data_IF_017138796197
#
_entry.id   IF_017138796197
#
_cell.length_a   1.000
_cell.length_b   1.000
_cell.length_c   1.000
_cell.angle_alpha   90.00
_cell.angle_beta   90.00
_cell.angle_gamma   90.00
#
_symmetry.space_group_name_H-M   'P 1'
#
loop_
_entity.id
_entity.type
_entity.pdbx_description
1 polymer ?
#
# COMPACT_ATOMS: atom_id res chain seq x y z
N UNK A 1 -23.23 10.56 4.32
CA UNK A 1 -23.70 9.77 5.77
C UNK A 1 -24.56 9.11 4.61
N UNK A 2 -24.55 7.52 4.38
CA UNK A 2 -25.64 6.80 3.81
C UNK A 2 -26.84 6.88 4.40
N UNK A 3 -27.99 7.05 3.82
CA UNK A 3 -29.37 6.84 4.38
C UNK A 3 -29.89 5.64 5.13
N UNK A 4 -30.88 6.02 6.07
CA UNK A 4 -31.73 4.77 6.26
C UNK A 4 -31.95 4.22 5.14
N UNK A 5 -31.77 2.74 5.54
CA UNK A 5 -32.46 1.59 4.42
C UNK A 5 -31.51 1.54 2.86
N UNK A 6 -30.60 2.30 3.08
CA UNK A 6 -29.50 2.89 1.58
C UNK A 6 -28.24 1.95 1.51
N UNK A 7 -27.85 0.86 2.74
CA UNK A 7 -26.78 -0.12 2.86
C UNK A 7 -27.35 -1.40 3.47
N UNK A 8 -27.03 -2.81 2.63
CA UNK A 8 -27.60 -3.69 3.61
C UNK A 8 -25.76 -4.80 3.62
N UNK A 9 -25.60 -5.50 4.47
CA UNK A 9 -24.57 -6.53 4.21
C UNK A 9 -24.90 -7.68 4.13
N UNK A 10 -24.83 -8.20 2.87
CA UNK A 10 -24.65 -9.68 3.15
C UNK A 10 -23.55 -10.40 2.89
N UNK A 11 -23.89 -11.86 3.30
CA UNK A 11 -22.40 -12.87 2.94
C UNK A 11 -23.10 -13.62 1.54
N UNK A 12 -21.15 -14.03 1.16
CA UNK A 12 -21.27 -14.52 0.54
C UNK A 12 -19.60 -15.57 0.25
N UNK A 13 -20.19 -17.25 -0.11
CA UNK A 13 -18.89 -18.37 -0.52
C UNK A 13 -18.93 -18.48 -1.70
N UNK A 14 -17.88 -18.15 -2.30
CA UNK A 14 -16.88 -18.83 -3.31
C UNK A 14 -16.66 -19.96 -3.97
N UNK A 15 -16.90 -21.01 -4.51
CA UNK A 15 -16.75 -22.10 -4.81
C UNK A 15 -15.23 -22.01 -6.24
N UNK A 16 -14.24 -22.38 -5.56
CA UNK A 16 -12.81 -22.19 -6.44
C UNK A 16 -12.96 -23.75 -7.93
N UNK A 17 -13.49 -24.22 -7.76
CA UNK A 17 -13.67 -25.64 -8.24
C UNK A 17 -14.85 -25.17 -9.81
N UNK A 18 -16.00 -25.15 -8.79
CA UNK A 18 -17.17 -24.84 -10.18
C UNK A 18 -17.45 -23.02 -10.53
N UNK A 19 -16.69 -22.01 -9.97
CA UNK A 19 -17.01 -20.80 -9.81
C UNK A 19 -18.04 -19.74 -9.51
N UNK A 20 -18.78 -21.11 -9.13
CA UNK A 20 -20.14 -20.93 -8.63
C UNK A 20 -19.47 -19.27 -7.20
N UNK A 21 -20.93 -18.37 -6.81
CA UNK A 21 -20.79 -18.27 -5.94
C UNK A 21 -22.36 -18.21 -5.00
N UNK A 22 -22.59 -18.77 -3.90
CA UNK A 22 -23.78 -19.11 -2.79
C UNK A 22 -23.67 -17.74 -2.14
N UNK A 23 -24.68 -16.69 -2.06
CA UNK A 23 -25.39 -15.60 -1.60
C UNK A 23 -26.11 -16.56 -0.21
N UNK A 24 -25.07 -16.00 1.19
CA UNK A 24 -25.55 -16.14 2.34
C UNK A 24 -27.18 -15.01 2.82
N UNK A 25 -27.71 -14.14 1.95
CA UNK A 25 -28.12 -12.97 2.88
C UNK A 25 -27.63 -12.36 4.24
N UNK A 26 -28.53 -11.77 4.78
CA UNK A 26 -27.92 -10.77 6.11
C UNK A 26 -27.59 -12.13 7.30
N UNK A 27 -27.11 -10.69 8.78
CA UNK A 27 -27.05 -12.31 9.57
C UNK A 27 -28.04 -12.46 10.25
N UNK A 28 -28.24 -13.53 10.75
CA UNK A 28 -29.60 -13.93 10.84
C UNK A 28 -30.20 -13.12 12.58
N UNK A 29 -29.22 -12.39 13.22
CA UNK A 29 -29.14 -11.19 14.63
C UNK A 29 -28.44 -10.28 14.30
N UNK A 30 -28.80 -9.55 12.92
CA UNK A 30 -28.24 -8.40 13.06
C UNK A 30 -28.73 -7.01 13.40
N UNK A 31 -30.30 -7.16 14.17
CA UNK A 31 -30.35 -6.80 15.78
C UNK A 31 -29.73 -6.53 16.42
N UNK A 32 -29.42 -7.46 16.89
CA UNK A 32 -28.59 -7.96 18.56
C UNK A 32 -27.19 -7.13 18.36
N UNK A 33 -26.37 -7.23 16.98
CA UNK A 33 -25.40 -7.18 16.76
C UNK A 33 -25.04 -5.39 17.14
N UNK A 34 -26.07 -4.72 16.94
CA UNK A 34 -26.21 -2.81 16.52
C UNK A 34 -25.96 -1.67 17.35
N UNK A 35 -25.86 -2.56 18.44
CA UNK A 35 -25.95 -1.55 20.19
C UNK A 35 -24.76 -1.16 20.82
N UNK A 36 -23.98 -0.10 20.29
CA UNK A 36 -23.04 1.23 20.84
C UNK A 36 -21.91 0.88 21.36
N UNK A 37 -21.10 2.10 21.30
CA UNK A 37 -19.32 2.70 21.20
C UNK A 37 -18.55 2.75 22.30
N UNK A 38 -17.47 2.97 22.04
CA UNK A 38 -16.46 3.48 23.37
C UNK A 38 -15.13 4.46 22.37
N UNK A 39 -14.28 4.89 23.10
CA UNK A 39 -13.54 6.05 23.05
C UNK A 39 -11.81 6.04 22.72
N UNK A 40 -11.01 7.02 22.99
CA UNK A 40 -9.88 7.09 21.73
C UNK A 40 -8.74 8.15 22.34
N UNK A 41 -7.32 7.24 22.46
CA UNK A 41 -6.07 8.16 22.44
C UNK A 41 -4.88 8.87 21.44
N UNK A 42 -4.09 9.67 22.20
CA UNK A 42 -2.88 10.30 20.90
C UNK A 42 -1.62 10.33 21.17
N UNK A 43 -0.78 10.72 20.29
CA UNK A 43 0.28 10.27 20.16
C UNK A 43 1.39 11.64 19.36
N UNK A 44 3.10 11.46 19.29
CA UNK A 44 3.77 12.70 18.98
C UNK A 44 4.82 12.52 17.67
N UNK A 45 5.39 13.56 17.25
CA UNK A 45 5.69 14.25 16.02
C UNK A 45 7.59 14.29 15.87
N UNK A 46 7.93 13.88 14.29
CA UNK A 46 9.17 14.36 13.58
C UNK A 46 9.26 14.61 12.14
N UNK A 47 10.16 15.34 11.62
CA UNK A 47 9.67 15.21 9.82
C UNK A 47 11.34 15.27 9.58
N UNK A 48 11.16 15.16 8.04
CA UNK A 48 11.91 14.23 7.15
C UNK A 48 12.35 14.78 5.56
N UNK A 49 13.32 14.34 4.50
CA UNK A 49 13.32 15.25 3.44
C UNK A 49 13.42 14.55 2.26
N UNK A 50 13.33 14.62 0.76
CA UNK A 50 13.00 14.39 -0.05
C UNK A 50 13.82 14.34 -1.41
N UNK A 51 13.49 12.87 -2.20
CA UNK A 51 15.11 12.82 -3.21
C UNK A 51 14.70 12.98 -4.94
N UNK A 52 15.67 13.77 -5.23
CA UNK A 52 14.78 14.00 -6.37
C UNK A 52 15.26 13.09 -7.76
N UNK A 53 15.92 12.00 -7.87
CA UNK A 53 15.60 11.24 -8.51
C UNK A 53 16.32 10.11 -9.15
N UNK A 54 14.78 8.48 -8.88
CA UNK A 54 14.59 7.30 -8.71
C UNK A 54 15.18 6.93 -10.17
N UNK A 55 16.39 6.29 -10.10
CA UNK A 55 16.60 5.36 -11.30
C UNK A 55 15.66 4.00 -11.45
N UNK A 56 14.97 4.34 -12.61
CA UNK A 56 14.35 2.79 -12.99
C UNK A 56 14.92 2.01 -13.16
N UNK A 57 14.96 1.14 -12.26
CA UNK A 57 15.79 0.09 -11.77
C UNK A 57 15.15 -1.56 -11.97
N UNK A 58 15.32 -2.03 -12.97
CA UNK A 58 15.36 -3.65 -13.06
C UNK A 58 15.47 -4.11 -12.01
N UNK A 59 14.61 -5.59 -11.40
CA UNK A 59 14.86 -6.14 -10.11
C UNK A 59 16.29 -6.77 -10.09
N UNK A 60 16.89 -6.95 -9.11
CA UNK A 60 18.13 -7.37 -8.50
C UNK A 60 18.12 -8.94 -8.63
N UNK A 61 17.32 -9.75 -8.57
CA UNK A 61 17.11 -11.45 -9.02
C UNK A 61 16.48 -11.44 -10.19
N UNK A 62 17.06 -12.70 -10.80
CA UNK A 62 16.73 -13.15 -11.78
C UNK A 62 14.94 -13.53 -11.83
N UNK A 63 14.40 -13.59 -10.65
CA UNK A 63 13.02 -13.97 -10.53
C UNK A 63 12.59 -13.02 -10.25
N UNK A 64 13.03 -11.94 -9.71
CA UNK A 64 12.21 -10.42 -9.39
C UNK A 64 12.25 -9.67 -10.96
N UNK A 65 13.35 -10.11 -11.56
CA UNK A 65 13.48 -9.24 -12.95
C UNK A 65 12.50 -9.56 -13.65
N UNK A 66 11.90 -11.04 -13.60
CA UNK A 66 10.82 -11.81 -14.87
C UNK A 66 9.45 -11.62 -13.85
N UNK A 67 9.14 -11.44 -12.92
CA UNK A 67 8.45 -10.76 -12.32
C UNK A 67 7.91 -9.34 -12.42
N UNK A 68 8.56 -8.40 -12.27
CA UNK A 68 8.47 -7.45 -13.06
C UNK A 68 8.22 -6.98 -14.32
N UNK A 69 9.37 -7.68 -15.40
CA UNK A 69 9.11 -7.74 -16.46
C UNK A 69 7.03 -8.12 -17.18
N UNK A 70 6.99 -9.32 -16.19
CA UNK A 70 5.65 -9.53 -16.53
C UNK A 70 4.61 -8.46 -16.13
N UNK A 71 4.72 -8.32 -15.56
CA UNK A 71 3.76 -6.82 -15.01
C UNK A 71 4.21 -6.43 -15.87
N UNK A 72 4.94 -5.39 -16.35
CA UNK A 72 4.87 -4.25 -17.28
C UNK A 72 4.94 -4.42 -18.85
N UNK A 73 4.97 -5.94 -19.08
CA UNK A 73 4.47 -6.19 -20.45
C UNK A 73 2.76 -6.55 -20.34
N UNK A 74 2.37 -6.86 -19.34
CA UNK A 74 1.04 -7.19 -19.02
C UNK A 74 0.33 -5.60 -19.04
N UNK A 75 0.91 -4.71 -18.75
CA UNK A 75 0.39 -3.35 -18.15
C UNK A 75 0.11 -2.80 -19.64
N UNK A 76 1.71 -2.94 -20.38
CA UNK A 76 1.44 -2.45 -21.54
C UNK A 76 0.19 -3.54 -22.54
N UNK A 77 -0.33 -4.48 -21.93
CA UNK A 77 -1.55 -5.31 -23.09
C UNK A 77 -2.53 -4.62 -22.46
N UNK A 78 -2.82 -3.98 -20.88
CA UNK A 78 -3.80 -3.25 -20.71
C UNK A 78 -4.34 -2.06 -21.50
N UNK A 79 -3.05 -1.42 -21.36
CA UNK A 79 -3.36 0.10 -21.93
C UNK A 79 -3.06 -0.06 -23.57
N UNK A 80 -2.95 -0.63 -23.87
CA UNK A 80 -3.51 -0.62 -25.49
C UNK A 80 -4.67 -1.54 -25.95
N UNK A 81 -5.41 -1.97 -24.74
CA UNK A 81 -6.26 -2.73 -25.29
C UNK A 81 -6.31 -4.20 -25.68
N UNK A 82 -5.35 -4.76 -25.50
CA UNK A 82 -5.10 -5.97 -25.90
C UNK A 82 -4.80 -6.71 -24.96
N UNK A 83 -5.39 -7.03 -23.55
CA UNK A 83 -5.69 -7.50 -22.47
C UNK A 83 -6.38 -8.51 -22.72
N UNK A 84 -6.71 -10.06 -22.07
CA UNK A 84 -7.34 -11.23 -22.78
C UNK A 84 -7.97 -11.75 -21.16
N UNK A 85 -9.02 -11.83 -21.20
CA UNK A 85 -9.88 -12.66 -20.18
C UNK A 85 -9.45 -13.84 -19.72
N UNK A 86 -8.79 -14.37 -18.84
CA UNK A 86 -8.75 -15.53 -18.36
C UNK A 86 -9.29 -16.49 -17.64
N UNK A 87 -9.16 -17.78 -17.75
CA UNK A 87 -10.41 -18.96 -16.98
C UNK A 87 -9.71 -18.91 -15.47
N UNK A 88 -10.17 -18.65 -14.14
CA UNK A 88 -9.60 -19.18 -12.79
C UNK A 88 -9.44 -20.27 -13.13
N UNK A 89 -10.17 -21.26 -13.62
CA UNK A 89 -10.05 -22.47 -13.11
C UNK A 89 -9.03 -23.67 -14.00
N UNK A 90 -8.75 -24.60 -12.73
CA UNK A 90 -7.52 -25.67 -13.61
C UNK A 90 -6.58 -24.83 -13.64
N UNK A 91 -6.04 -23.99 -12.54
CA UNK A 91 -4.86 -23.55 -12.71
C UNK A 91 -3.56 -23.37 -11.50
N UNK A 92 -2.97 -24.52 -11.48
CA UNK A 92 -1.68 -24.96 -10.32
C UNK A 92 -0.60 -23.69 -10.79
N UNK A 93 -0.84 -22.58 -9.69
CA UNK A 93 -0.09 -21.40 -10.42
C UNK A 93 0.60 -21.07 -8.94
N UNK A 94 1.90 -20.89 -8.49
CA UNK A 94 2.91 -20.17 -7.80
C UNK A 94 2.42 -18.67 -7.82
N UNK A 95 2.04 -18.13 -7.01
CA UNK A 95 2.34 -16.61 -6.56
C UNK A 95 3.90 -16.25 -7.09
N UNK A 96 3.62 -14.94 -7.29
CA UNK A 96 5.14 -14.18 -8.18
C UNK A 96 5.37 -13.19 -7.39
N UNK A 97 4.23 -12.41 -7.32
CA UNK A 97 3.94 -11.21 -6.71
C UNK A 97 3.02 -10.68 -5.17
N UNK A 98 3.45 -10.13 -4.48
CA UNK A 98 2.62 -9.69 -3.87
C UNK A 98 1.93 -7.77 -4.14
N UNK A 99 0.94 -7.65 -4.26
CA UNK A 99 0.56 -6.17 -4.55
C UNK A 99 -0.26 -5.67 -3.24
N UNK A 100 0.54 -4.36 -3.13
CA UNK A 100 -0.87 -3.53 -2.24
C UNK A 100 -0.84 -2.33 -2.33
N UNK A 101 -2.35 -2.56 -2.97
CA UNK A 101 -2.65 -1.38 -3.66
C UNK A 101 -4.18 -0.83 -3.29
N UNK A 102 -4.38 0.81 -3.93
CA UNK A 102 -6.09 1.21 -3.65
C UNK A 102 -6.99 0.25 -4.27
N UNK A 103 -7.74 0.46 -3.15
CA UNK A 103 -9.00 0.05 -3.13
C UNK A 103 -10.38 0.79 -4.07
N UNK A 104 -9.77 2.38 -4.30
CA UNK A 104 -10.61 3.52 -4.91
C UNK A 104 -10.65 3.59 -6.01
N UNK A 105 -10.20 2.83 -6.74
CA UNK A 105 -10.18 2.33 -8.55
C UNK A 105 -11.03 0.94 -8.74
N UNK A 106 -11.40 1.64 -9.55
CA UNK A 106 -12.40 0.19 -10.52
C UNK A 106 -11.89 -0.80 -11.31
N UNK A 107 -10.65 -0.62 -11.53
CA UNK A 107 -9.95 -1.80 -12.34
C UNK A 107 -9.39 -2.30 -11.51
N UNK A 108 -9.53 -3.92 -11.74
CA UNK A 108 -8.81 -4.85 -10.83
C UNK A 108 -7.52 -4.90 -11.22
N UNK A 109 -6.55 -5.36 -10.06
CA UNK A 109 -5.03 -5.17 -10.35
C UNK A 109 -4.84 -6.35 -11.12
N UNK A 110 -5.41 -7.54 -11.64
CA UNK A 110 -5.16 -8.71 -11.82
C UNK A 110 -5.35 -8.48 -13.38
N UNK A 111 -6.73 -7.54 -13.88
CA UNK A 111 -6.93 -6.60 -15.10
C UNK A 111 -5.50 -5.86 -15.42
N UNK A 112 -5.14 -4.97 -14.82
CA UNK A 112 -4.62 -4.05 -14.49
C UNK A 112 -2.86 -4.43 -15.51
N UNK A 113 -2.44 -5.81 -14.84
CA UNK A 113 -1.01 -6.13 -14.79
C UNK A 113 -1.56 -7.55 -16.04
N UNK A 114 -2.65 -7.64 -16.73
CA UNK A 114 -3.46 -9.01 -17.53
C UNK A 114 -2.00 -10.26 -16.94
N UNK A 115 -2.35 -10.40 -16.11
CA UNK A 115 -1.80 -12.00 -15.55
C UNK A 115 -3.08 -12.84 -15.28
N UNK A 116 -2.17 -14.62 -15.17
CA UNK A 116 -3.24 -15.28 -14.82
C UNK A 116 -3.42 -15.60 -13.49
N UNK A 117 -5.30 -15.55 -12.97
CA UNK A 117 -5.36 -15.46 -11.97
C UNK A 117 -4.48 -16.68 -11.07
N UNK A 118 -4.52 -16.28 -9.99
CA UNK A 118 -3.36 -16.57 -8.74
C UNK A 118 -1.74 -16.04 -9.08
N UNK A 119 -1.35 -15.66 -9.90
CA UNK A 119 0.18 -15.35 -10.48
C UNK A 119 0.59 -13.69 -9.59
N UNK A 120 -0.17 -13.09 -8.98
CA UNK A 120 -0.71 -12.21 -7.87
C UNK A 120 -1.13 -11.90 -6.97
N UNK A 121 -0.88 -11.87 -5.76
CA UNK A 121 -1.87 -11.66 -4.35
C UNK A 121 -2.07 -10.54 -4.26
N UNK A 122 -3.08 -10.02 -4.33
CA UNK A 122 -3.62 -8.29 -4.17
C UNK A 122 -4.31 -7.84 -3.11
N UNK A 123 -3.33 -7.18 -2.14
CA UNK A 123 -4.36 -6.72 -0.70
C UNK A 123 -4.57 -5.34 -1.08
N UNK A 124 -6.03 -4.54 -1.19
CA UNK A 124 -6.65 -3.88 -1.75
C UNK A 124 -7.09 -3.15 -0.15
N UNK A 125 -5.97 -1.37 0.05
CA UNK A 125 -6.44 -0.87 1.16
C UNK A 125 -6.70 0.65 0.51
N UNK A 126 -7.88 1.52 1.28
CA UNK A 126 -7.69 2.38 1.07
C UNK A 126 -6.32 3.38 1.45
N UNK A 127 -5.82 3.98 0.47
CA UNK A 127 -4.66 5.13 -0.11
C UNK A 127 -3.67 4.21 0.43
N UNK A 128 -3.81 2.68 -0.46
CA UNK A 128 -2.62 2.01 -0.60
C UNK A 128 -1.73 2.05 1.01
N UNK A 129 -1.92 1.98 1.99
CA UNK A 129 -0.98 1.67 2.65
C UNK A 129 -1.60 0.68 3.59
N UNK A 130 -1.09 -0.53 4.27
CA UNK A 130 -1.33 -1.70 5.38
C UNK A 130 -1.79 -0.95 6.58
N UNK A 131 -1.42 -0.14 7.06
CA UNK A 131 -2.06 0.20 7.90
C UNK A 131 -0.80 -0.41 9.28
N UNK A 132 -1.48 -0.30 10.53
CA UNK A 132 -0.35 -0.83 11.86
C UNK A 132 0.32 -2.73 11.18
N UNK A 133 1.27 -2.47 12.02
CA UNK A 133 2.37 -4.04 12.52
C UNK A 133 0.47 -4.74 12.87
N UNK A 134 0.68 -6.15 13.03
CA UNK A 134 -0.51 -7.09 13.52
C UNK A 134 -1.68 -6.90 13.38
N UNK A 135 -2.50 -6.10 12.44
CA UNK A 135 -3.78 -6.00 11.48
C UNK A 135 -3.72 -6.96 10.39
N UNK A 136 -4.49 -6.90 10.14
CA UNK A 136 -5.39 -7.87 8.77
C UNK A 136 -3.96 -7.59 7.86
N UNK A 137 -4.47 -6.25 6.82
CA UNK A 137 -3.85 -6.04 5.46
C UNK A 137 -2.54 -6.31 5.75
N UNK A 138 -1.62 -5.59 7.09
CA UNK A 138 -0.22 -6.07 6.99
C UNK A 138 0.31 -7.72 7.58
N UNK A 139 -0.59 -8.55 8.44
CA UNK A 139 -0.43 -9.51 8.39
C UNK A 139 -0.70 -10.98 7.85
N UNK A 140 -1.51 -10.28 6.79
CA UNK A 140 -2.36 -11.03 5.49
C UNK A 140 -0.98 -10.97 4.40
N UNK A 141 0.10 -9.75 4.40
CA UNK A 141 1.34 -9.53 3.71
C UNK A 141 2.22 -10.20 4.36
N UNK A 142 2.29 -10.65 5.80
CA UNK A 142 3.79 -11.34 6.10
C UNK A 142 3.66 -12.97 6.26
N UNK A 143 1.90 -13.29 5.88
CA UNK A 143 1.24 -14.31 6.03
C UNK A 143 2.11 -14.96 4.38
N UNK A 144 1.27 -13.93 3.43
CA UNK A 144 1.40 -14.03 1.71
C UNK A 144 3.26 -14.75 1.66
N UNK A 145 4.00 -13.59 2.32
CA UNK A 145 5.61 -13.94 2.18
C UNK A 145 6.19 -15.33 2.76
N UNK A 146 5.30 -15.78 3.64
CA UNK A 146 5.68 -16.83 4.73
C UNK A 146 5.26 -18.02 3.32
N UNK A 147 4.15 -17.69 3.41
CA UNK A 147 3.55 -19.27 2.91
C UNK A 147 4.32 -19.83 1.37
N UNK A 148 3.97 -18.05 0.32
CA UNK A 148 4.43 -18.70 -1.26
C UNK A 148 5.94 -18.09 -1.72
N UNK A 149 6.66 -17.60 -0.22
CA UNK A 149 7.85 -16.91 -0.99
C UNK A 149 7.81 -16.09 -1.94
N UNK A 150 7.57 -15.26 -2.81
CA UNK A 150 7.20 -14.42 -4.15
C UNK A 150 8.70 -13.63 -4.20
N UNK A 151 9.27 -13.27 -4.87
CA UNK A 151 10.39 -12.39 -5.21
C UNK A 151 10.07 -10.93 -5.09
N UNK A 152 9.03 -10.53 -5.16
CA UNK A 152 8.54 -8.88 -5.56
C UNK A 152 7.34 -8.91 -4.21
N UNK A 153 7.41 -7.69 -3.78
CA UNK A 153 6.17 -7.17 -2.85
C UNK A 153 6.22 -5.88 -3.89
N UNK A 154 5.15 -5.08 -4.28
CA UNK A 154 4.97 -4.24 -4.59
C UNK A 154 4.25 -3.22 -4.30
N UNK A 155 4.27 -1.98 -3.58
CA UNK A 155 3.63 -0.96 -3.34
C UNK A 155 2.90 -0.27 -4.47
N UNK A 156 1.72 -0.38 -5.19
CA UNK A 156 1.15 0.23 -5.79
C UNK A 156 -0.03 1.65 -5.47
N UNK A 157 0.49 2.83 -5.76
CA UNK A 157 -0.31 4.21 -5.52
C UNK A 157 -0.94 4.51 -6.93
N UNK A 158 -1.81 5.16 -6.78
CA UNK A 158 -2.40 5.77 -7.91
C UNK A 158 -2.22 7.14 -7.76
N UNK A 159 -2.03 8.31 -9.21
CA UNK A 159 -1.51 9.20 -9.42
C UNK A 159 -3.00 10.20 -8.75
N UNK A 160 -4.16 10.25 -8.68
CA UNK A 160 -5.91 11.01 -8.00
C UNK A 160 -5.77 9.71 -6.86
N UNK A 161 -5.45 9.80 -6.27
CA UNK A 161 -6.39 8.63 -5.28
C UNK A 161 -6.95 9.69 -4.25
N UNK A 162 -8.28 10.36 -4.25
CA UNK A 162 -9.49 10.67 -3.55
C UNK A 162 -9.04 10.61 -2.52
N UNK A 163 -8.51 9.57 -1.27
CA UNK A 163 -8.05 9.81 0.02
C UNK A 163 -6.95 10.30 0.44
N UNK A 164 -5.87 10.67 -0.17
CA UNK A 164 -4.67 11.31 -0.50
C UNK A 164 -5.35 12.65 -0.53
N UNK A 165 -6.29 13.46 -1.59
CA UNK A 165 -7.04 14.29 -1.71
C UNK A 165 -8.10 14.87 -0.55
N UNK A 166 -8.51 13.62 0.02
CA UNK A 166 -9.33 14.22 1.26
C UNK A 166 -8.61 14.61 2.55
N UNK A 167 -7.01 13.86 2.92
CA UNK A 167 -6.34 14.26 3.96
C UNK A 167 -5.64 15.23 3.60
N UNK A 168 -5.15 16.34 2.21
CA UNK A 168 -4.61 17.49 1.95
C UNK A 168 -6.13 18.10 2.23
N UNK A 169 -7.15 17.82 1.83
CA UNK A 169 -8.28 18.86 2.51
C UNK A 169 -8.33 19.15 3.94
N UNK A 170 -8.24 18.02 4.55
CA UNK A 170 -8.43 17.90 6.19
C UNK A 170 -7.42 18.73 6.86
N UNK A 171 -6.07 18.86 6.26
CA UNK A 171 -5.10 19.86 6.49
C UNK A 171 -5.09 21.40 6.51
N UNK A 172 -5.54 21.72 5.72
CA UNK A 172 -6.57 22.97 5.71
C UNK A 172 -7.39 23.21 5.85
N UNK A 173 -8.24 22.08 6.96
CA UNK A 173 -9.54 22.27 7.38
C UNK A 173 -10.42 22.50 6.95
N UNK A 174 -10.15 22.26 5.17
CA UNK A 174 -11.33 22.38 4.22
C UNK A 174 -12.49 21.10 4.58
N UNK A 175 -11.71 20.03 5.06
CA UNK A 175 -13.02 18.64 5.50
C UNK A 175 -12.70 18.12 6.84
N UNK A 176 -13.53 17.99 7.34
CA UNK A 176 -13.60 17.47 8.83
C UNK A 176 -14.29 15.98 8.72
N UNK A 177 -13.66 15.25 8.52
CA UNK A 177 -14.16 13.35 8.58
C UNK A 177 -14.96 13.05 9.67
N UNK A 178 -15.83 11.78 9.68
CA UNK A 178 -16.51 11.20 10.40
C UNK A 178 -14.69 10.40 11.09
N UNK A 179 -15.13 9.98 12.30
CA UNK A 179 -14.04 8.81 13.14
C UNK A 179 -13.85 7.54 12.29
N UNK A 180 -14.67 7.12 11.12
CA UNK A 180 -13.64 5.87 10.66
C UNK A 180 -13.23 6.21 9.75
N UNK A 181 -13.66 7.69 9.41
CA UNK A 181 -12.94 7.73 7.55
C UNK A 181 -11.10 8.61 7.72
N UNK A 182 -11.35 8.83 9.57
CA UNK A 182 -10.24 9.70 9.47
C UNK A 182 -9.17 8.53 10.50
N UNK A 183 -9.28 7.77 10.57
CA UNK A 183 -8.83 6.57 10.74
C UNK A 183 -7.63 5.84 9.23
N UNK A 184 -8.56 5.82 8.32
CA UNK A 184 -8.16 5.76 6.64
C UNK A 184 -7.12 7.04 6.36
N UNK A 185 -7.84 7.74 6.85
CA UNK A 185 -7.04 9.89 6.42
C UNK A 185 -5.82 9.82 7.27
N UNK A 186 -6.01 9.25 8.66
CA UNK A 186 -4.36 9.22 9.16
C UNK A 186 -3.45 7.95 8.79
N UNK A 187 -3.58 6.98 8.07
CA UNK A 187 -2.66 6.31 7.28
C UNK A 187 -1.95 6.60 6.02
N UNK A 188 -2.85 7.92 5.68
CA UNK A 188 -1.92 8.58 4.48
C UNK A 188 -1.46 10.28 4.81
N UNK A 189 -1.92 10.37 6.42
CA UNK A 189 -1.58 11.80 6.49
C UNK A 189 -0.14 12.32 7.31
N UNK A 190 0.45 11.21 6.79
CA UNK A 190 2.01 11.88 7.06
C UNK A 190 2.54 12.12 5.78
N UNK A 191 2.16 11.11 4.79
CA UNK A 191 2.65 12.09 3.09
C UNK A 191 1.95 12.53 2.59
N UNK A 192 0.92 13.23 3.31
CA UNK A 192 0.17 14.39 2.89
C UNK A 192 0.77 15.49 3.23
N UNK A 193 1.04 16.06 4.36
CA UNK A 193 1.73 16.91 5.63
C UNK A 193 2.62 17.29 4.87
N UNK A 194 4.06 16.00 4.72
CA UNK A 194 5.11 16.37 4.04
C UNK A 194 4.92 17.30 2.88
N UNK A 195 3.91 16.65 2.04
CA UNK A 195 3.96 17.47 0.61
C UNK A 195 3.35 18.26 0.88
N UNK A 196 2.90 18.92 1.61
CA UNK A 196 1.98 20.45 1.49
C UNK A 196 3.37 21.30 2.05
N UNK A 197 4.06 20.97 3.07
CA UNK A 197 5.05 21.52 4.08
C UNK A 197 5.86 22.07 2.57
N UNK A 198 6.15 20.71 1.76
CA UNK A 198 7.63 21.45 1.03
C UNK A 198 7.13 22.32 -0.07
N UNK A 199 5.47 21.38 -0.42
CA UNK A 199 5.20 23.00 -1.82
C UNK A 199 4.96 24.55 -1.13
N UNK A 200 4.93 24.42 0.20
CA UNK A 200 4.84 25.74 0.92
C UNK A 200 5.88 26.29 0.72
N UNK A 201 7.22 25.52 0.70
CA UNK A 201 8.79 26.13 1.02
C UNK A 201 8.79 26.81 -0.71
N UNK A 202 7.76 26.35 -2.09
CA UNK A 202 8.54 26.94 -2.97
C UNK A 202 7.30 28.09 -3.35
N UNK A 203 7.75 29.59 -3.11
CA UNK A 203 7.40 30.79 -3.30
C UNK A 203 6.95 30.94 -4.93
N UNK A 204 7.73 30.05 -6.19
CA UNK A 204 7.46 30.52 -7.32
C UNK A 204 6.44 30.39 -8.06
N UNK A 205 5.90 29.16 -7.87
CA UNK A 205 5.04 28.72 -8.05
C UNK A 205 3.52 29.58 -8.07
N UNK A 206 2.71 29.23 -9.27
CA UNK A 206 1.07 29.61 -9.29
C UNK A 206 0.01 29.15 -8.54
N UNK A 207 -0.52 29.47 -7.52
CA UNK A 207 -1.51 28.49 -6.93
C UNK A 207 -2.21 27.13 -7.69
N UNK A 208 -2.09 27.30 -8.76
CA UNK A 208 -2.50 25.91 -9.77
C UNK A 208 -1.23 25.11 -9.54
N UNK A 209 0.03 25.64 -10.13
CA UNK A 209 1.49 24.92 -10.09
C UNK A 209 1.80 24.31 -8.67
N UNK A 210 1.51 25.12 -7.74
CA UNK A 210 0.91 24.50 -6.29
C UNK A 210 0.76 23.59 -5.61
N UNK A 211 -0.73 23.74 -6.29
CA UNK A 211 -2.11 22.40 -6.06
C UNK A 211 -1.31 21.28 -6.91
N UNK A 212 -0.61 21.01 -8.03
CA UNK A 212 -0.12 20.09 -8.78
C UNK A 212 0.91 19.16 -8.53
N UNK A 213 1.81 20.51 -7.64
CA UNK A 213 2.83 20.14 -7.30
C UNK A 213 2.50 18.85 -5.50
N UNK A 214 1.73 19.92 -4.73
CA UNK A 214 1.22 19.12 -3.74
C UNK A 214 0.83 17.74 -3.97
N UNK A 215 -0.61 17.58 -5.26
CA UNK A 215 -0.56 16.12 -5.48
C UNK A 215 0.21 15.09 -5.33
N UNK A 216 1.35 15.82 -6.44
CA UNK A 216 2.15 14.59 -6.60
C UNK A 216 3.27 13.93 -5.62
N UNK A 217 3.68 15.11 -5.07
CA UNK A 217 4.48 15.02 -4.23
C UNK A 217 4.10 14.35 -3.17
N UNK A 218 2.63 14.73 -2.32
CA UNK A 218 1.63 13.27 -1.30
C UNK A 218 1.57 11.95 -1.96
N UNK A 219 1.33 11.93 -3.27
CA UNK A 219 1.39 10.43 -3.88
C UNK A 219 2.86 9.50 -4.21
N UNK A 220 3.57 10.56 -4.47
CA UNK A 220 4.93 9.72 -3.88
C UNK A 220 5.63 9.70 -2.58
N UNK A 221 5.40 10.18 -1.79
CA UNK A 221 5.28 10.12 -0.36
C UNK A 221 5.11 9.23 -0.10
N UNK A 222 3.58 9.40 -0.30
CA UNK A 222 2.45 8.00 0.42
C UNK A 222 2.91 6.70 -0.08
N UNK A 223 3.76 6.56 -1.52
CA UNK A 223 4.55 4.98 -1.91
C UNK A 223 5.37 4.75 -1.20
N UNK A 224 6.84 5.91 -0.92
CA UNK A 224 7.32 5.83 0.26
C UNK A 224 6.97 5.40 2.01
N UNK A 225 6.27 6.16 2.46
CA UNK A 225 6.02 5.75 3.40
C UNK A 225 5.33 4.35 3.05
N UNK A 226 4.61 4.30 2.48
CA UNK A 226 3.86 3.02 2.87
C UNK A 226 5.11 1.66 2.66
N UNK A 227 6.15 1.31 1.59
CA UNK A 227 7.12 0.98 2.54
C UNK A 227 8.44 0.88 3.46
N UNK A 228 8.02 1.99 3.96
CA UNK A 228 9.07 2.06 5.20
C UNK A 228 8.19 1.54 6.15
N UNK A 229 6.61 1.35 6.06
CA UNK A 229 5.89 0.76 7.29
C UNK A 229 6.02 -0.89 6.92
N UNK A 230 6.43 -1.21 6.07
CA UNK A 230 6.74 -2.71 6.06
C UNK A 230 8.50 -3.35 5.78
N UNK A 231 8.96 -2.26 5.61
CA UNK A 231 10.50 -2.39 6.31
C UNK A 231 10.33 -2.51 7.57
N UNK A 232 9.30 -2.54 8.39
CA UNK A 232 9.47 -2.81 9.91
C UNK A 232 8.77 -3.85 10.83
N UNK A 233 8.95 -3.96 9.50
CA UNK A 233 8.63 -6.04 9.29
C UNK A 233 9.53 -6.56 9.51
N UNK A 234 9.65 -7.49 10.63
CA UNK A 234 10.83 -8.28 10.58
C UNK A 234 10.86 -9.62 9.49
N UNK A 235 9.86 -10.08 8.97
CA UNK A 235 9.37 -10.74 8.09
C UNK A 235 9.99 -10.14 6.84
N UNK A 236 9.62 -9.12 6.11
CA UNK A 236 9.66 -8.63 4.82
C UNK A 236 11.18 -7.84 4.73
N UNK A 237 11.97 -7.58 6.48
CA UNK A 237 13.24 -7.02 6.30
C UNK A 237 14.58 -8.24 6.04
N UNK A 238 14.03 -9.97 6.70
CA UNK A 238 15.07 -10.64 6.39
C UNK A 238 14.82 -11.50 5.15
N UNK A 239 13.60 -11.27 4.72
CA UNK A 239 13.77 -11.56 3.53
C UNK A 239 14.54 -10.56 2.04
N UNK A 240 14.12 -9.68 2.94
CA UNK A 240 14.89 -8.30 1.59
C UNK A 240 16.51 -8.18 1.79
N UNK A 241 16.93 -8.93 3.43
CA UNK A 241 17.88 -9.06 3.20
C UNK A 241 18.80 -9.89 2.57
N UNK A 242 18.34 -11.17 2.79
CA UNK A 242 18.88 -12.34 1.88
C UNK A 242 18.49 -12.46 0.75
N UNK A 243 18.11 -11.18 0.01
CA UNK A 243 17.80 -11.37 -1.45
C UNK A 243 16.56 -12.00 -2.10
N UNK A 244 15.77 -12.36 -1.36
CA UNK A 244 14.55 -13.64 -1.87
C UNK A 244 13.51 -12.65 -1.78
N UNK A 245 13.20 -11.29 -1.72
CA UNK A 245 12.00 -10.78 -1.85
C UNK A 245 12.86 -9.23 -2.40
N UNK A 246 12.14 -8.71 -2.82
CA UNK A 246 12.39 -7.42 -3.63
C UNK A 246 11.52 -6.19 -3.32
N UNK A 247 11.39 -5.21 -2.51
CA UNK A 247 10.19 -4.61 -2.31
C UNK A 247 10.31 -3.24 -3.45
N UNK A 248 9.66 -2.81 -4.28
CA UNK A 248 9.40 -2.28 -5.01
C UNK A 248 8.14 -1.16 -4.89
N UNK A 249 8.24 0.31 -5.17
CA UNK A 249 7.49 0.57 -5.67
C UNK A 249 7.01 1.01 -7.29
N UNK A 250 5.59 1.66 -7.33
CA UNK A 250 5.17 1.94 -8.65
C UNK A 250 4.05 2.95 -8.47
N UNK A 251 3.84 3.90 -9.18
CA UNK A 251 2.63 4.76 -9.23
C UNK A 251 1.74 4.70 -10.59
N UNK A 252 0.36 3.94 -10.38
CA UNK A 252 -0.78 4.28 -11.66
C UNK A 252 -0.97 5.54 -11.82
N UNK A 253 -1.29 5.55 -13.49
CA UNK A 253 -1.79 6.90 -13.92
C UNK A 253 -3.25 6.59 -14.00
N UNK A 254 -4.40 7.28 -13.06
CA UNK A 254 -5.45 6.98 -12.73
C UNK A 254 -6.75 6.98 -14.21
N UNK A 255 -5.99 7.94 -14.96
CA UNK A 255 -6.88 8.03 -16.17
C UNK A 255 -7.00 7.06 -17.24
N UNK A 256 -5.38 6.59 -17.41
CA UNK A 256 -4.71 5.86 -18.48
C UNK A 256 -4.70 4.10 -17.95
N UNK A 257 -4.76 4.25 -16.99
CA UNK A 257 -3.86 3.12 -16.29
C UNK A 257 -2.70 2.69 -16.66
N UNK A 258 -2.17 3.38 -17.18
CA UNK A 258 -0.44 2.92 -17.17
C UNK A 258 0.21 3.06 -15.41
N UNK A 259 1.55 2.23 -15.31
CA UNK A 259 1.94 2.10 -14.23
C UNK A 259 3.71 2.70 -14.40
N UNK A 260 3.90 3.25 -13.58
CA UNK A 260 5.30 3.29 -13.69
C UNK A 260 6.18 3.07 -12.76
N UNK A 261 7.04 2.06 -12.90
CA UNK A 261 7.80 1.78 -11.59
C UNK A 261 8.52 2.61 -11.11
N UNK A 262 8.98 2.33 -9.77
CA UNK A 262 10.21 3.27 -9.53
C UNK A 262 11.48 2.82 -8.47
N UNK A 263 11.09 1.12 -8.49
CA UNK A 263 12.24 0.55 -7.87
C UNK A 263 11.69 0.25 -6.36
N UNK A 264 13.01 0.32 -5.55
CA UNK A 264 13.53 0.02 -4.42
C UNK A 264 13.55 1.18 -3.85
N UNK A 265 12.93 1.65 -2.16
CA UNK A 265 12.98 2.57 -1.45
C UNK A 265 14.65 3.31 -1.51
N UNK A 266 15.05 4.20 -2.10
CA UNK A 266 16.78 4.50 -1.66
C UNK A 266 17.34 4.56 -0.70
N UNK A 267 16.35 4.96 0.30
CA UNK A 267 17.59 4.55 2.29
C UNK A 267 16.83 3.12 2.59
N UNK A 268 16.48 2.57 1.60
CA UNK A 268 16.20 1.16 2.62
C UNK A 268 17.18 0.35 3.15
N UNK A 269 18.43 0.57 3.30
CA UNK A 269 19.44 0.08 3.96
C UNK A 269 19.29 0.71 5.01
N UNK A 270 19.15 2.21 5.45
CA UNK A 270 18.91 3.24 6.54
C UNK A 270 17.51 2.64 7.40
N UNK A 271 16.32 2.22 6.64
CA UNK A 271 15.05 1.69 7.20
C UNK A 271 15.66 0.69 8.11
N UNK A 272 16.29 -0.12 7.37
CA UNK A 272 16.56 -1.78 7.87
C UNK A 272 17.24 -1.80 9.12
N UNK A 273 18.44 -0.67 9.06
CA UNK A 273 19.22 -0.96 10.41
C UNK A 273 18.50 -0.10 11.19
N UNK A 274 17.63 0.71 11.02
CA UNK A 274 17.04 1.48 12.25
C UNK A 274 15.69 0.61 12.97
N UNK A 275 15.24 0.12 11.73
CA UNK A 275 14.17 -1.15 12.07
C UNK A 275 15.13 -2.33 13.63
N UNK A 276 16.46 -2.63 12.90
CA UNK A 276 16.78 -3.86 14.05
C UNK A 276 17.46 -3.43 14.99
N UNK A 277 17.98 -2.13 15.01
CA UNK A 277 18.54 -1.14 15.88
C UNK A 277 17.68 -1.29 17.40
N UNK A 278 16.49 -0.74 16.82
CA UNK A 278 15.23 -0.58 17.63
C UNK A 278 14.90 -1.78 17.85
N UNK A 279 14.02 -3.08 17.61
CA UNK A 279 14.45 -4.02 18.09
C UNK A 279 15.04 -5.20 18.79
N UNK A 280 16.67 -4.83 19.04
CA UNK A 280 17.57 -5.06 19.65
C UNK A 280 16.98 -3.95 20.77
N UNK A 281 17.04 -2.87 20.99
CA UNK A 281 16.63 -1.86 22.30
C UNK A 281 15.38 -2.54 22.95
N UNK A 282 14.23 -2.62 22.22
CA UNK A 282 13.43 -3.71 22.72
C UNK A 282 13.63 -5.02 23.70
N UNK A 283 13.99 -5.95 22.88
CA UNK A 283 14.03 -6.53 23.85
C UNK A 283 15.13 -6.82 24.33
N UNK A 284 16.20 -5.56 25.06
CA UNK A 284 16.84 -5.56 26.33
C UNK A 284 16.61 -5.08 27.41
N UNK A 285 15.07 -4.46 27.06
CA UNK A 285 14.09 -3.93 28.14
C UNK A 285 14.27 -1.88 28.19
N UNK A 286 13.25 -1.75 28.78
CA UNK A 286 12.81 0.01 28.79
C UNK A 286 14.34 0.89 29.10
N UNK A 287 15.36 0.29 30.02
CA UNK A 287 16.38 1.26 30.50
C UNK A 287 17.96 0.73 29.42
N UNK A 288 17.56 0.13 28.41
CA UNK A 288 18.77 -0.27 27.37
C UNK A 288 19.53 0.93 26.79
N UNK A 289 20.87 1.45 27.44
CA UNK A 289 21.32 2.55 26.67
C UNK A 289 22.30 1.50 26.29
N UNK A 290 21.60 1.59 23.67
CA UNK A 290 22.84 1.13 23.22
C UNK A 290 24.22 1.62 23.76
N UNK A 291 24.94 0.67 23.35
CA UNK A 291 26.90 1.35 23.18
C UNK A 291 27.06 2.29 22.32
N UNK A 292 28.01 3.15 22.15
CA UNK A 292 28.02 4.22 21.27
C UNK A 292 28.53 3.59 19.76
N UNK A 293 29.06 2.47 19.91
CA UNK A 293 29.37 1.81 18.48
C UNK A 293 28.52 1.14 17.69
N UNK A 294 27.44 1.29 18.51
CA UNK A 294 25.95 0.21 17.65
C UNK A 294 25.15 1.35 16.87
N UNK A 295 25.45 2.35 17.06
CA UNK A 295 25.20 3.85 16.64
C UNK A 295 25.22 4.33 14.85
N UNK A 296 26.27 3.37 14.40
CA UNK A 296 26.87 3.97 12.93
C UNK A 296 26.38 5.26 12.42
#
# INVERSE_FOLDING_TARGET
GVKVEELQLIGAVYNIFSGEIEWLGEHPEIEKLCGREMPMHRWNSTPYNTVQSWDNKSGRSARAVNAIRMMEDGNTRFVTGRWHYKSPTGLDVTPSVIVLGGSEYRVPIEDLFDVDPGRIIVQRVLGSVAGMQERTAFSSIEYSIARWAPPVLLVLVESSSPIIEAAIKQLRGQYLPLAPIRVVLNHVMVSALRAVQQAEKNSTLTSAGQELLITQLATELNCLYSMELLLKSKVVRERVLSGELELHAAIMDSGTGKVRFFGEHPRQMEIMRAAELRAKTYSTGLSATLPREDWG
#
